data_IF_541945375217
#
_entry.id   IF_541945375217
#
_cell.length_a   1.000
_cell.length_b   1.000
_cell.length_c   1.000
_cell.angle_alpha   90.00
_cell.angle_beta   90.00
_cell.angle_gamma   90.00
#
_symmetry.space_group_name_H-M   'P 1'
#
loop_
_entity.id
_entity.type
_entity.pdbx_description
1 polymer ?
#
# COMPACT_ATOMS: atom_id res chain seq x y z
N UNK A 1 15.34 -33.55 12.79
CA UNK A 1 15.17 -33.45 10.81
C UNK A 1 13.48 -32.73 10.44
N UNK A 2 14.30 -31.90 10.64
CA UNK A 2 13.39 -30.91 9.09
C UNK A 2 13.23 -31.06 7.61
N UNK A 3 12.07 -31.15 7.41
CA UNK A 3 11.88 -31.38 6.01
C UNK A 3 12.16 -29.95 5.39
N UNK A 4 13.55 -30.08 4.53
CA UNK A 4 13.51 -28.76 3.42
C UNK A 4 13.17 -29.06 2.38
N UNK A 5 11.52 -28.56 1.85
CA UNK A 5 11.04 -29.00 0.70
C UNK A 5 12.16 -27.87 -0.40
N UNK A 6 12.43 -28.12 -1.45
CA UNK A 6 13.36 -27.49 -2.03
C UNK A 6 12.75 -26.51 -2.93
N UNK A 7 13.04 -25.31 -2.40
CA UNK A 7 13.04 -23.98 -3.86
C UNK A 7 13.46 -24.36 -4.90
N UNK A 8 12.43 -23.75 -5.78
CA UNK A 8 13.11 -23.53 -7.33
C UNK A 8 13.99 -22.56 -7.54
N UNK A 9 14.87 -22.90 -8.49
CA UNK A 9 16.28 -22.40 -8.73
C UNK A 9 15.52 -21.27 -9.67
N UNK A 10 16.11 -19.54 -9.35
CA UNK A 10 16.04 -18.77 -10.33
C UNK A 10 16.93 -18.16 -9.98
N UNK A 11 17.55 -17.80 -11.48
CA UNK A 11 18.44 -16.81 -12.46
C UNK A 11 18.57 -15.22 -12.42
N UNK A 12 19.39 -14.48 -12.29
CA UNK A 12 19.44 -13.42 -12.51
C UNK A 12 20.09 -12.79 -14.50
N UNK A 13 19.33 -12.72 -15.08
CA UNK A 13 19.77 -12.45 -16.40
C UNK A 13 19.70 -11.35 -16.77
N UNK A 14 20.29 -10.04 -16.58
CA UNK A 14 20.01 -8.76 -17.30
C UNK A 14 18.89 -8.22 -17.15
N UNK A 15 18.08 -7.68 -16.00
CA UNK A 15 17.23 -6.96 -15.98
C UNK A 15 16.02 -7.20 -15.54
N UNK A 16 15.71 -8.95 -15.62
CA UNK A 16 14.43 -9.90 -15.51
C UNK A 16 14.11 -10.74 -14.62
N UNK A 17 13.29 -10.43 -13.96
CA UNK A 17 13.00 -11.60 -12.78
C UNK A 17 12.39 -13.24 -13.72
N UNK A 18 12.81 -14.23 -13.33
CA UNK A 18 12.16 -15.70 -14.34
C UNK A 18 12.10 -16.41 -12.91
N UNK A 19 11.30 -17.10 -13.05
CA UNK A 19 10.49 -17.99 -12.39
C UNK A 19 10.90 -19.11 -13.09
N UNK A 20 11.03 -20.17 -12.69
CA UNK A 20 11.47 -21.82 -13.43
C UNK A 20 11.18 -23.25 -12.42
N UNK A 21 10.35 -23.96 -13.00
CA UNK A 21 10.00 -25.18 -12.27
C UNK A 21 11.60 -26.13 -12.33
N UNK A 22 11.57 -26.76 -10.86
CA UNK A 22 12.78 -27.97 -11.23
C UNK A 22 12.64 -28.88 -12.32
N UNK A 23 11.61 -29.58 -12.55
CA UNK A 23 10.85 -30.46 -14.07
C UNK A 23 11.30 -29.47 -14.99
N UNK A 24 12.80 -30.36 -15.77
CA UNK A 24 13.25 -29.45 -17.16
C UNK A 24 13.51 -28.36 -17.03
N UNK A 25 13.76 -27.76 -15.87
CA UNK A 25 14.26 -26.22 -15.90
C UNK A 25 12.92 -25.55 -16.66
N UNK A 26 11.74 -25.63 -16.77
CA UNK A 26 11.16 -24.98 -17.31
C UNK A 26 10.19 -23.58 -17.34
N UNK A 27 10.70 -22.63 -17.74
CA UNK A 27 10.04 -21.43 -17.44
C UNK A 27 8.54 -21.36 -17.26
N UNK A 28 8.44 -20.77 -16.18
CA UNK A 28 6.66 -20.31 -15.23
C UNK A 28 6.14 -18.69 -16.13
N UNK A 29 7.19 -17.98 -15.53
CA UNK A 29 6.30 -16.57 -16.14
C UNK A 29 8.22 -16.11 -16.06
N UNK A 30 8.02 -14.96 -16.55
CA UNK A 30 9.34 -13.66 -16.65
C UNK A 30 8.49 -12.24 -16.25
N UNK A 31 8.77 -11.71 -15.13
CA UNK A 31 8.47 -10.28 -15.28
C UNK A 31 9.73 -9.23 -15.49
N UNK A 32 9.22 -8.20 -16.84
CA UNK A 32 9.85 -7.50 -17.61
C UNK A 32 10.11 -5.90 -16.51
N UNK A 33 11.10 -5.56 -16.71
CA UNK A 33 11.41 -3.94 -15.82
C UNK A 33 9.88 -2.89 -16.35
N UNK A 34 9.10 -2.48 -15.57
CA UNK A 34 8.70 -1.42 -15.72
C UNK A 34 8.92 -0.37 -14.91
N UNK A 35 7.96 0.47 -14.91
CA UNK A 35 8.14 2.04 -13.86
C UNK A 35 8.11 2.00 -12.55
N UNK A 36 7.19 0.00 -12.08
CA UNK A 36 6.95 -0.11 -10.58
C UNK A 36 8.19 -1.25 -10.49
N UNK A 37 8.78 -2.17 -11.02
CA UNK A 37 9.94 -3.07 -10.47
C UNK A 37 10.90 -2.28 -11.36
N UNK A 38 11.18 -0.94 -11.55
CA UNK A 38 12.75 -0.63 -11.96
C UNK A 38 13.98 -1.57 -12.70
N UNK A 39 15.05 -1.29 -12.91
CA UNK A 39 16.14 -1.69 -14.10
C UNK A 39 16.95 -2.71 -13.23
N UNK A 40 16.83 -2.42 -11.78
CA UNK A 40 18.07 -3.40 -11.24
C UNK A 40 17.50 -3.82 -9.95
N UNK A 41 17.04 -5.47 -10.21
CA UNK A 41 16.98 -6.01 -9.12
C UNK A 41 18.13 -6.57 -8.19
N UNK A 42 18.40 -6.29 -6.97
CA UNK A 42 19.45 -6.42 -5.94
C UNK A 42 19.35 -7.95 -4.89
N UNK A 43 18.34 -8.25 -4.98
CA UNK A 43 18.16 -9.53 -3.92
C UNK A 43 16.71 -9.84 -4.39
N UNK A 44 16.72 -11.47 -3.87
CA UNK A 44 14.58 -12.09 -3.67
C UNK A 44 15.21 -12.49 -2.23
N UNK A 45 14.19 -12.58 -2.19
CA UNK A 45 13.33 -13.21 -0.35
C UNK A 45 11.82 -14.19 -0.98
N UNK A 46 12.12 -15.76 -1.08
CA UNK A 46 10.79 -16.66 -0.78
C UNK A 46 10.20 -15.82 0.29
N UNK A 47 8.75 -15.58 0.48
CA UNK A 47 7.94 -16.03 1.65
C UNK A 47 8.05 -17.46 1.94
N UNK A 48 8.01 -17.70 3.17
CA UNK A 48 8.14 -19.06 3.66
C UNK A 48 6.97 -20.00 3.07
N UNK A 49 5.83 -19.49 2.76
CA UNK A 49 4.63 -20.76 2.19
C UNK A 49 4.51 -20.32 0.99
N UNK A 50 5.87 -20.19 0.04
CA UNK A 50 6.21 -20.10 -1.24
C UNK A 50 4.97 -19.24 -2.30
N UNK A 51 4.10 -18.58 -1.55
CA UNK A 51 3.16 -17.97 -2.22
C UNK A 51 3.72 -16.67 -2.81
N UNK A 52 4.50 -16.04 -2.03
CA UNK A 52 4.65 -14.91 -2.58
C UNK A 52 6.22 -14.41 -2.54
N UNK A 53 6.88 -13.57 -3.22
CA UNK A 53 8.12 -13.43 -3.69
C UNK A 53 8.49 -12.09 -3.17
N UNK A 54 9.46 -11.65 -2.79
CA UNK A 54 9.36 -10.30 -2.42
C UNK A 54 10.84 -10.09 -3.43
N UNK A 55 11.57 -8.64 -3.66
CA UNK A 55 12.28 -8.58 -4.14
C UNK A 55 12.75 -7.18 -4.20
N UNK A 56 13.98 -6.81 -4.53
CA UNK A 56 14.82 -5.31 -4.01
C UNK A 56 15.30 -4.86 -5.09
N UNK A 57 14.49 -3.35 -5.53
CA UNK A 57 15.01 -2.68 -6.50
C UNK A 57 15.87 -1.50 -6.44
N UNK A 58 17.37 -1.74 -6.76
CA UNK A 58 18.49 -0.62 -6.66
C UNK A 58 18.25 0.73 -7.17
N UNK A 59 17.50 0.57 -7.97
CA UNK A 59 17.55 2.34 -9.05
C UNK A 59 16.47 3.05 -8.18
N UNK A 60 15.11 2.66 -7.93
CA UNK A 60 14.08 3.03 -7.43
C UNK A 60 13.94 2.81 -5.73
N UNK A 61 14.95 2.44 -5.17
CA UNK A 61 15.21 2.03 -4.09
C UNK A 61 13.68 1.65 -3.32
N UNK A 62 13.32 0.45 -3.66
CA UNK A 62 11.95 -0.24 -3.51
C UNK A 62 12.09 -1.94 -3.32
N UNK A 63 11.02 -2.36 -2.67
CA UNK A 63 11.00 -3.66 -2.24
C UNK A 63 9.81 -3.99 -2.76
N UNK A 64 9.24 -5.20 -4.14
CA UNK A 64 8.04 -5.47 -4.58
C UNK A 64 8.24 -6.64 -3.95
N UNK A 65 7.04 -7.26 -3.78
CA UNK A 65 6.21 -7.97 -3.47
C UNK A 65 5.09 -8.57 -4.46
N UNK A 66 5.36 -9.92 -5.21
CA UNK A 66 4.33 -10.46 -6.28
C UNK A 66 4.51 -11.87 -5.95
N UNK A 67 2.84 -11.82 -6.45
CA UNK A 67 2.48 -13.20 -6.57
C UNK A 67 3.20 -14.65 -7.72
N UNK A 68 3.71 -15.65 -6.99
CA UNK A 68 4.76 -16.44 -7.15
C UNK A 68 3.92 -17.07 -8.61
N UNK A 69 2.50 -17.43 -8.62
CA UNK A 69 1.60 -17.89 -9.21
C UNK A 69 1.66 -17.30 -10.77
N UNK A 70 1.06 -16.19 -10.86
CA UNK A 70 0.41 -15.16 -11.76
C UNK A 70 1.61 -13.47 -12.14
N UNK A 71 2.53 -13.81 -11.26
CA UNK A 71 3.82 -12.72 -10.91
C UNK A 71 3.16 -11.05 -11.70
N UNK A 72 1.90 -11.10 -10.64
CA UNK A 72 1.62 -9.98 -10.45
C UNK A 72 1.91 -9.09 -9.12
N UNK A 73 1.80 -7.77 -9.03
CA UNK A 73 2.57 -6.98 -8.09
C UNK A 73 1.25 -6.63 -6.89
N UNK A 74 1.51 -7.21 -5.78
CA UNK A 74 0.62 -7.68 -4.72
C UNK A 74 1.18 -6.17 -3.75
N UNK A 75 2.00 -5.84 -3.53
CA UNK A 75 2.54 -4.63 -3.06
C UNK A 75 3.71 -4.48 -2.98
N UNK A 76 4.12 -3.04 -2.91
CA UNK A 76 5.37 -2.02 -2.79
C UNK A 76 5.47 -1.47 -1.76
N UNK A 77 7.01 -0.96 -1.48
CA UNK A 77 7.15 -0.20 -0.25
C UNK A 77 8.83 0.08 -0.89
N UNK A 78 9.09 2.13 -0.21
CA UNK A 78 9.54 2.63 -0.65
C UNK A 78 10.63 1.99 0.60
N UNK A 79 12.37 2.38 0.68
CA UNK A 79 13.55 2.05 1.61
C UNK A 79 14.07 3.11 0.94
N UNK A 80 15.25 3.83 2.35
CA UNK A 80 15.66 4.67 1.99
C UNK A 80 17.18 4.55 1.25
N UNK A 81 17.71 3.39 1.40
CA UNK A 81 18.60 2.86 0.64
C UNK A 81 18.49 1.67 -0.12
N UNK A 82 19.05 1.13 -1.05
CA UNK A 82 19.25 0.31 -2.19
C UNK A 82 19.49 -1.04 -0.75
N UNK A 83 18.24 -2.29 -1.26
CA UNK A 83 18.48 -3.38 -0.95
C UNK A 83 19.60 -4.39 -0.81
N UNK A 84 20.53 -4.87 -0.31
CA UNK A 84 21.67 -5.27 -0.88
C UNK A 84 21.64 -6.81 -0.37
N UNK A 85 20.97 -7.16 0.85
CA UNK A 85 20.36 -8.72 0.65
C UNK A 85 18.61 -8.87 1.52
N UNK A 86 18.23 -10.29 1.57
CA UNK A 86 16.90 -10.03 2.27
C UNK A 86 16.94 -11.02 2.87
N UNK A 87 15.59 -11.54 3.99
CA UNK A 87 15.58 -12.66 4.61
C UNK A 87 14.07 -12.80 4.91
N UNK A 88 13.47 -13.82 4.77
CA UNK A 88 12.20 -14.10 5.06
C UNK A 88 12.13 -15.48 5.87
N UNK A 89 11.26 -14.97 7.19
CA UNK A 89 11.33 -16.12 7.80
C UNK A 89 9.71 -16.23 8.57
N UNK A 90 9.31 -17.39 9.13
CA UNK A 90 8.44 -18.05 10.01
C UNK A 90 8.69 -18.45 11.36
N UNK A 91 8.33 -17.63 12.21
CA UNK A 91 8.20 -17.62 13.80
C UNK A 91 8.16 -19.31 13.81
N UNK A 92 8.51 -20.12 14.72
CA UNK A 92 8.21 -21.32 15.09
C UNK A 92 7.61 -20.72 16.83
N UNK A 93 6.70 -21.34 16.84
CA UNK A 93 6.19 -20.99 18.17
C UNK A 93 6.38 -22.84 18.93
N UNK A 94 7.28 -22.57 19.95
CA UNK A 94 7.04 -23.79 21.13
C UNK A 94 5.89 -23.43 21.42
N UNK A 95 4.88 -23.98 21.68
CA UNK A 95 3.43 -24.16 22.43
C UNK A 95 2.94 -25.51 22.58
N UNK A 96 3.44 -26.00 23.69
CA UNK A 96 2.88 -27.16 24.34
C UNK A 96 1.94 -27.13 25.02
N UNK A 97 1.33 -26.18 25.46
CA UNK A 97 0.70 -24.99 26.30
C UNK A 97 -0.99 -25.19 25.37
N UNK A 98 -1.71 -25.94 25.41
CA UNK A 98 -2.90 -26.74 25.19
C UNK A 98 -3.66 -25.52 26.85
N UNK A 99 -3.93 -24.62 26.31
CA UNK A 99 -4.79 -23.34 27.14
C UNK A 99 -5.10 -21.99 26.44
N UNK A 100 -6.36 -22.58 25.45
CA UNK A 100 -7.89 -21.97 25.58
C UNK A 100 -7.59 -20.39 25.47
N UNK A 101 -6.36 -19.77 25.30
CA UNK A 101 -6.56 -18.32 24.17
C UNK A 101 -6.43 -19.03 22.73
N UNK A 102 -6.92 -18.98 22.20
CA UNK A 102 -6.87 -19.31 20.79
C UNK A 102 -6.33 -18.20 19.98
N UNK A 103 -5.59 -18.05 19.41
CA UNK A 103 -5.40 -17.00 18.42
C UNK A 103 -6.07 -15.95 18.29
N UNK A 104 -6.95 -15.38 18.82
CA UNK A 104 -7.79 -14.33 18.28
C UNK A 104 -7.94 -14.45 16.93
N UNK A 105 -8.23 -14.78 16.47
CA UNK A 105 -9.05 -14.80 14.77
C UNK A 105 -9.40 -13.51 14.62
N UNK A 106 -8.96 -12.88 13.90
CA UNK A 106 -9.49 -10.96 13.61
C UNK A 106 -10.82 -11.34 13.47
N UNK A 107 -11.91 -11.23 14.18
CA UNK A 107 -13.25 -11.38 14.58
C UNK A 107 -13.63 -9.76 13.56
N UNK A 108 -12.43 -9.08 13.45
CA UNK A 108 -13.11 -7.83 12.43
C UNK A 108 -14.26 -8.29 11.69
N UNK A 109 -13.96 -9.29 10.42
CA UNK A 109 -14.34 -9.85 9.53
C UNK A 109 -15.77 -9.99 9.62
N UNK A 110 -15.92 -10.58 10.99
CA UNK A 110 -17.66 -10.52 11.10
C UNK A 110 -18.56 -9.60 11.35
N UNK A 111 -17.87 -8.52 12.20
CA UNK A 111 -18.40 -7.29 12.59
C UNK A 111 -18.54 -6.27 11.36
N UNK A 112 -17.39 -6.32 10.30
CA UNK A 112 -17.28 -5.12 9.53
C UNK A 112 -17.68 -5.98 8.50
N UNK A 113 -18.31 -4.63 7.58
CA UNK A 113 -18.81 -4.91 5.94
C UNK A 113 -17.27 -5.49 5.44
N UNK A 114 -17.90 -6.05 4.20
CA UNK A 114 -16.70 -6.71 3.14
C UNK A 114 -16.68 -4.50 2.35
N UNK A 115 -15.31 -4.78 2.04
CA UNK A 115 -14.98 -3.36 1.36
C UNK A 115 -15.54 -3.62 0.22
N UNK A 116 -16.19 -2.72 -0.88
CA UNK A 116 -16.52 -2.79 -2.27
C UNK A 116 -14.75 -2.32 -3.15
N UNK A 117 -14.96 -3.10 -4.06
CA UNK A 117 -13.57 -3.10 -4.82
C UNK A 117 -13.56 -1.64 -5.61
N UNK A 118 -12.44 -1.12 -5.75
CA UNK A 118 -12.31 0.31 -6.65
C UNK A 118 -12.40 0.00 -8.11
N UNK A 119 -13.57 0.72 -8.99
CA UNK A 119 -13.20 0.33 -10.43
C UNK A 119 -11.88 0.55 -11.51
N UNK A 120 -10.95 1.54 -10.57
CA UNK A 120 -9.41 1.13 -10.92
C UNK A 120 -8.88 -0.23 -10.68
N UNK A 121 -9.00 -0.64 -9.71
CA UNK A 121 -8.05 -2.04 -9.12
C UNK A 121 -8.98 -3.21 -8.95
N UNK A 122 -9.92 -3.69 -9.77
CA UNK A 122 -10.78 -4.61 -10.15
C UNK A 122 -9.64 -6.02 -9.40
N UNK A 123 -8.60 -5.69 -9.14
CA UNK A 123 -7.67 -6.51 -8.88
C UNK A 123 -7.14 -6.95 -7.42
N UNK A 124 -6.88 -5.36 -7.10
CA UNK A 124 -5.71 -5.27 -6.08
C UNK A 124 -6.03 -5.39 -4.56
N UNK A 125 -7.82 -5.16 -4.09
CA UNK A 125 -7.90 -4.72 -3.12
C UNK A 125 -8.19 -6.37 -2.14
N UNK A 126 -8.81 -7.43 -3.13
CA UNK A 126 -9.26 -8.84 -2.62
C UNK A 126 -7.43 -9.17 -1.99
N UNK A 127 -6.72 -9.23 -3.33
CA UNK A 127 -5.00 -9.73 -2.71
C UNK A 127 -4.53 -9.29 -1.55
N UNK A 128 -4.59 -8.05 -0.78
CA UNK A 128 -4.11 -7.48 0.04
C UNK A 128 -4.90 -8.09 1.18
N UNK A 129 -5.65 -8.65 1.14
CA UNK A 129 -6.54 -9.33 2.33
C UNK A 129 -5.60 -11.04 2.47
N UNK A 130 -5.71 -11.42 1.04
CA UNK A 130 -4.61 -12.33 0.52
C UNK A 130 -3.51 -12.78 0.92
N UNK A 131 -2.86 -11.04 1.14
CA UNK A 131 -1.47 -10.89 1.68
C UNK A 131 -0.75 -11.23 2.94
N UNK A 132 -2.38 -10.97 3.71
CA UNK A 132 -2.24 -11.09 5.45
C UNK A 132 -2.26 -12.62 5.52
N UNK A 133 -3.58 -12.86 4.65
CA UNK A 133 -3.90 -14.58 4.90
C UNK A 133 -4.29 -15.33 6.38
N UNK A 134 -4.50 -16.34 6.34
CA UNK A 134 -4.64 -17.09 7.63
C UNK A 134 -2.66 -17.80 7.85
N UNK A 135 -1.82 -16.67 7.74
CA UNK A 135 -0.42 -17.46 8.22
C UNK A 135 0.09 -16.94 9.11
N UNK A 136 1.02 -17.53 10.00
CA UNK A 136 1.82 -17.20 11.20
C UNK A 136 2.62 -15.87 11.07
N UNK A 137 2.78 -15.57 12.26
CA UNK A 137 3.63 -13.98 12.02
C UNK A 137 5.27 -14.48 11.13
N UNK A 138 5.59 -14.07 10.38
CA UNK A 138 6.79 -14.21 9.63
C UNK A 138 7.06 -12.22 9.29
N UNK A 139 8.66 -12.88 9.31
CA UNK A 139 9.48 -10.88 9.06
C UNK A 139 10.00 -11.24 7.88
N UNK A 140 10.11 -10.36 6.87
CA UNK A 140 10.54 -10.43 6.21
C UNK A 140 12.04 -8.86 6.69
N UNK A 141 13.23 -9.45 6.69
CA UNK A 141 14.33 -8.75 7.25
C UNK A 141 15.00 -8.15 5.77
N UNK A 142 15.22 -6.45 5.46
CA UNK A 142 15.93 -6.32 4.60
C UNK A 142 17.53 -5.32 4.84
N UNK A 143 18.43 -6.35 4.05
CA UNK A 143 19.50 -5.31 4.80
C UNK A 143 19.99 -4.55 3.28
N UNK A 144 20.86 -3.30 3.45
CA UNK A 144 21.62 -2.44 2.68
C UNK A 144 22.76 -1.80 2.75
N UNK A 145 23.05 -1.26 2.21
CA UNK A 145 24.49 -0.37 2.40
C UNK A 145 24.58 0.59 3.55
N UNK A 146 25.92 0.87 4.36
CA UNK A 146 25.86 1.77 5.49
C UNK A 146 25.15 0.92 6.47
N UNK A 147 25.05 -0.54 6.21
CA UNK A 147 24.49 -0.90 8.17
C UNK A 147 23.11 -0.74 7.81
N UNK A 148 22.18 -0.62 6.96
CA UNK A 148 20.69 0.08 7.26
C UNK A 148 20.15 -1.61 7.40
N UNK A 149 19.88 -2.03 8.57
CA UNK A 149 18.57 -3.33 8.37
C UNK A 149 17.32 -2.93 8.79
N UNK A 150 16.21 -3.60 8.08
CA UNK A 150 14.92 -3.33 8.54
C UNK A 150 14.06 -4.85 9.01
N UNK A 151 13.22 -4.66 9.96
CA UNK A 151 12.21 -5.94 9.97
C UNK A 151 10.76 -5.05 9.62
N UNK A 152 10.44 -5.91 8.52
CA UNK A 152 8.56 -5.79 7.84
C UNK A 152 7.92 -7.25 8.68
N UNK A 153 7.16 -6.85 9.67
CA UNK A 153 6.33 -7.79 9.27
C UNK A 153 5.40 -8.15 8.47
N UNK A 154 4.63 -8.91 8.87
CA UNK A 154 4.17 -9.52 7.25
C UNK A 154 4.78 -9.35 5.86
N UNK A 155 5.49 -8.49 5.74
CA UNK A 155 6.79 -8.18 4.43
C UNK A 155 5.75 -6.72 4.38
N UNK A 156 4.85 -5.98 5.38
CA UNK A 156 4.03 -5.17 5.58
C UNK A 156 4.25 -4.27 6.26
N UNK A 157 4.44 -4.16 7.72
CA UNK A 157 4.78 -2.98 8.28
C UNK A 157 6.21 -2.90 8.63
N UNK A 158 6.47 -2.30 9.48
CA UNK A 158 7.84 -1.56 9.50
C UNK A 158 7.83 -2.25 11.27
N UNK A 159 8.53 -2.78 12.10
CA UNK A 159 8.31 -2.86 13.19
C UNK A 159 10.01 -2.55 13.75
N UNK A 160 10.96 -2.85 12.65
CA UNK A 160 12.27 -2.20 13.41
C UNK A 160 13.02 -1.61 12.38
N UNK A 161 14.00 -0.43 12.89
CA UNK A 161 15.15 -0.23 12.46
C UNK A 161 16.28 -0.33 12.89
N UNK A 162 16.91 -0.97 12.78
CA UNK A 162 18.27 -1.34 13.40
C UNK A 162 19.79 -0.40 12.75
N UNK A 163 20.00 -0.03 13.67
CA UNK A 163 21.50 1.09 13.42
C UNK A 163 23.05 0.38 14.02
N UNK A 164 23.90 1.03 13.43
CA UNK A 164 25.20 0.53 14.23
C UNK A 164 25.74 -0.44 13.24
N UNK A 165 25.25 -1.19 12.33
CA UNK A 165 26.03 -2.10 11.47
C UNK A 165 26.97 -1.02 10.77
N UNK A 166 28.16 -1.59 10.43
CA UNK A 166 29.48 -1.33 9.55
C UNK A 166 29.34 -1.77 7.81
N UNK A 167 29.72 -0.95 7.02
CA UNK A 167 29.64 -1.81 5.75
C UNK A 167 28.22 -1.98 4.86
N UNK A 168 28.58 -3.04 4.14
CA UNK A 168 27.12 -3.43 3.28
C UNK A 168 26.56 -4.54 3.67
N UNK A 169 25.23 -4.73 4.10
CA UNK A 169 25.45 -6.12 4.69
C UNK A 169 25.04 -6.97 3.32
N UNK A 170 25.47 -8.26 3.56
CA UNK A 170 25.77 -8.88 2.70
C UNK A 170 24.61 -10.49 3.03
N UNK A 171 24.47 -10.70 3.73
CA UNK A 171 23.80 -11.52 4.65
C UNK A 171 23.31 -12.00 5.75
N UNK A 172 21.61 -12.42 5.89
CA UNK A 172 20.69 -11.47 7.15
C UNK A 172 20.14 -12.79 7.73
N UNK A 173 20.64 -13.22 8.77
CA UNK A 173 19.53 -14.53 9.38
C UNK A 173 18.88 -14.39 10.41
N UNK A 174 17.31 -14.08 10.36
CA UNK A 174 16.66 -14.05 11.67
C UNK A 174 16.40 -15.67 12.42
N UNK A 175 16.42 -15.70 14.05
CA UNK A 175 16.29 -16.74 14.38
C UNK A 175 15.15 -17.36 14.36
N UNK A 176 13.97 -18.08 14.35
CA UNK A 176 13.30 -18.46 14.13
C UNK A 176 12.01 -18.34 15.75
N UNK A 177 13.43 -18.67 16.59
CA UNK A 177 13.12 -17.89 17.92
C UNK A 177 13.06 -16.41 18.79
N UNK A 178 12.88 -15.37 17.41
CA UNK A 178 13.30 -14.47 17.46
C UNK A 178 14.36 -14.37 18.71
N UNK A 179 15.29 -14.69 19.03
CA UNK A 179 15.92 -14.29 20.47
C UNK A 179 17.77 -13.40 19.64
N UNK A 180 17.55 -13.91 18.31
CA UNK A 180 19.22 -13.43 17.92
C UNK A 180 18.77 -13.25 16.39
N UNK A 181 19.39 -11.69 15.78
CA UNK A 181 19.42 -11.24 14.12
C UNK A 181 21.28 -11.93 14.30
N UNK A 182 21.67 -12.40 13.25
CA UNK A 182 22.58 -12.41 12.28
C UNK A 182 22.96 -12.04 11.63
N UNK A 183 24.10 -10.93 10.95
CA UNK A 183 24.56 -10.03 10.29
C UNK A 183 25.79 -10.05 9.72
N UNK A 184 26.02 -10.52 8.24
CA UNK A 184 27.31 -10.45 7.84
C UNK A 184 27.54 -9.02 7.10
N UNK A 185 28.62 -8.71 7.58
CA UNK A 185 28.71 -6.90 6.66
C UNK A 185 30.43 -7.19 5.40
N UNK A 186 29.91 -6.38 4.86
CA UNK A 186 31.20 -6.41 4.24
C UNK A 186 31.78 -4.44 4.24
N UNK A 187 33.06 -4.37 4.99
CA UNK A 187 33.94 -2.90 4.99
C UNK A 187 34.96 -3.14 3.99
N UNK A 188 34.51 -2.23 3.19
CA UNK A 188 35.85 -1.93 2.29
C UNK A 188 36.40 -0.64 2.53
N UNK A 189 37.65 -1.10 3.03
CA UNK A 189 38.86 -0.70 3.41
C UNK A 189 39.60 0.39 2.38
N UNK A 190 39.90 1.70 2.57
CA UNK A 190 40.76 2.08 1.38
C UNK A 190 42.14 1.48 1.07
N UNK A 191 42.21 0.71 1.64
CA UNK A 191 43.64 -0.23 1.24
C UNK A 191 43.37 -1.79 0.43
N UNK A 192 42.16 -1.55 -0.59
CA UNK A 192 41.75 -2.71 -1.23
C UNK A 192 41.01 -4.07 -0.88
N UNK A 193 41.34 -4.17 0.91
CA UNK A 193 41.10 -5.32 1.10
C UNK A 193 39.80 -4.89 1.82
N UNK A 194 38.97 -5.92 1.10
CA UNK A 194 37.24 -6.13 1.91
C UNK A 194 37.44 -7.01 3.00
N UNK A 195 36.73 -6.44 4.53
CA UNK A 195 36.81 -7.21 5.39
C UNK A 195 35.28 -7.66 6.11
N UNK A 196 35.37 -8.97 5.87
CA UNK A 196 33.74 -9.30 6.27
C UNK A 196 33.96 -9.40 7.48
N UNK A 197 32.71 -9.06 8.29
CA UNK A 197 32.40 -8.85 10.01
C UNK A 197 31.45 -10.16 9.93
N UNK A 198 31.33 -10.51 11.10
CA UNK A 198 29.88 -11.17 11.45
C UNK A 198 29.58 -10.18 12.79
N UNK A 199 28.38 -10.03 12.96
CA UNK A 199 27.51 -9.49 14.36
C UNK A 199 26.09 -10.21 14.40
N UNK A 200 26.22 -10.62 15.61
CA UNK A 200 25.16 -11.39 15.94
C UNK A 200 24.74 -10.15 17.03
N UNK A 201 23.08 -9.91 17.01
CA UNK A 201 22.32 -8.81 17.49
C UNK A 201 21.28 -9.50 18.67
N UNK A 202 21.41 -9.30 19.94
CA UNK A 202 20.24 -9.76 20.40
C UNK A 202 18.88 -9.07 20.48
N UNK A 203 17.88 -10.28 20.31
CA UNK A 203 16.52 -9.20 20.05
C UNK A 203 15.48 -9.97 20.64
N UNK A 204 15.87 -10.37 22.09
CA UNK A 204 14.97 -10.71 22.81
C UNK A 204 13.40 -10.15 23.79
N UNK A 205 13.62 -8.84 23.24
CA UNK A 205 12.15 -8.05 23.03
C UNK A 205 11.48 -8.46 22.32
N UNK A 206 11.42 -9.12 20.80
CA UNK A 206 10.60 -9.30 19.70
C UNK A 206 10.16 -10.67 20.63
N UNK A 207 10.92 -11.68 21.09
CA UNK A 207 10.60 -13.18 21.64
C UNK A 207 9.93 -13.23 22.56
N UNK A 208 10.17 -11.92 23.74
CA UNK A 208 9.67 -12.09 25.08
C UNK A 208 7.74 -11.52 24.99
N UNK A 209 8.02 -10.87 23.58
CA UNK A 209 6.76 -9.84 23.20
C UNK A 209 5.99 -10.61 22.18
N UNK A 210 6.27 -11.54 21.44
CA UNK A 210 5.79 -12.07 20.57
C UNK A 210 4.15 -12.12 20.11
N UNK A 211 3.24 -12.45 21.07
CA UNK A 211 2.06 -12.24 20.91
C UNK A 211 1.31 -11.35 20.90
N UNK A 212 2.08 -10.04 21.71
CA UNK A 212 1.44 -8.71 21.41
C UNK A 212 2.19 -7.58 20.46
N UNK A 213 3.34 -8.49 19.88
CA UNK A 213 3.52 -7.94 18.79
C UNK A 213 2.85 -8.71 16.97
N UNK A 214 2.61 -9.59 16.92
CA UNK A 214 1.93 -10.06 16.33
C UNK A 214 0.61 -9.59 16.04
N UNK A 215 -0.26 -9.46 17.26
CA UNK A 215 -1.40 -8.37 17.09
C UNK A 215 -1.10 -7.60 17.06
N UNK A 216 0.13 -6.40 17.56
CA UNK A 216 -0.33 -5.74 16.90
C UNK A 216 0.18 -5.21 15.47
N UNK A 217 1.16 -5.50 14.68
CA UNK A 217 1.50 -5.82 13.55
C UNK A 217 0.48 -6.44 12.45
N UNK A 218 -0.38 -6.98 12.88
CA UNK A 218 -1.79 -7.58 12.26
C UNK A 218 -2.93 -6.25 11.79
N UNK A 219 -3.15 -5.42 13.38
CA UNK A 219 -4.02 -4.34 12.98
C UNK A 219 -2.70 -3.16 12.36
N UNK A 220 -1.71 -2.91 12.58
CA UNK A 220 -1.32 -2.03 11.58
C UNK A 220 -0.98 -1.99 10.41
N UNK A 221 -1.00 -3.80 10.20
CA UNK A 221 -1.03 -3.80 8.77
C UNK A 221 -2.70 -3.44 7.63
N UNK A 222 -3.73 -4.02 8.45
CA UNK A 222 -5.02 -3.50 8.31
C UNK A 222 -5.12 -1.96 8.59
N UNK A 223 -4.51 -1.30 9.15
CA UNK A 223 -4.50 0.42 9.20
C UNK A 223 -4.13 1.05 8.12
N UNK A 224 -2.97 0.48 7.97
CA UNK A 224 -1.66 0.43 6.65
C UNK A 224 -2.70 0.38 5.33
N UNK A 225 -3.57 -0.35 5.25
CA UNK A 225 -4.19 -1.32 3.86
C UNK A 225 -5.70 -0.22 3.92
N UNK A 226 -5.96 -0.12 4.68
CA UNK A 226 -7.52 1.06 4.93
C UNK A 226 -7.15 2.50 4.44
N UNK A 227 -5.82 3.06 4.50
CA UNK A 227 -5.16 4.40 4.36
C UNK A 227 -4.71 4.17 3.16
N UNK A 228 -4.34 3.13 2.49
CA UNK A 228 -3.81 2.79 0.53
C UNK A 228 -5.91 3.24 0.39
N UNK A 229 -6.18 2.25 0.57
CA UNK A 229 -7.50 2.21 -0.21
C UNK A 229 -8.32 3.42 -0.20
N UNK A 230 -8.65 4.19 1.13
CA UNK A 230 -8.97 5.59 1.55
C UNK A 230 -8.65 6.53 0.87
N UNK A 231 -7.15 6.70 -0.04
CA UNK A 231 -5.90 7.14 -0.62
C UNK A 231 -6.36 6.80 -2.11
N UNK A 232 -7.01 5.87 -2.71
CA UNK A 232 -7.48 5.27 -3.63
C UNK A 232 -8.35 5.59 -4.17
N UNK A 233 -9.56 5.36 -3.28
CA UNK A 233 -10.42 6.17 -3.67
C UNK A 233 -11.20 7.36 -3.82
N UNK A 234 -10.04 8.25 -2.93
CA UNK A 234 -9.97 9.70 -3.09
C UNK A 234 -9.30 9.68 -4.41
N UNK A 235 -8.66 9.43 -5.09
CA UNK A 235 -7.97 9.58 -6.38
C UNK A 235 -8.60 9.47 -7.46
N UNK A 236 -9.28 8.41 -7.21
CA UNK A 236 -10.53 8.07 -8.73
C UNK A 236 -11.80 8.79 -8.33
N UNK A 237 -11.91 9.47 -7.26
CA UNK A 237 -12.95 10.92 -6.78
C UNK A 237 -12.00 12.46 -7.39
N UNK A 238 -11.09 12.50 -7.37
CA UNK A 238 -10.35 13.33 -8.17
C UNK A 238 -10.60 13.51 -9.67
N UNK A 239 -10.12 12.53 -10.29
CA UNK A 239 -10.01 12.16 -11.73
C UNK A 239 -11.67 12.09 -12.23
N UNK A 240 -12.61 11.72 -11.78
CA UNK A 240 -14.04 11.75 -12.13
C UNK A 240 -14.23 13.48 -12.46
N UNK A 241 -13.81 14.22 -10.83
CA UNK A 241 -14.18 15.33 -11.41
C UNK A 241 -13.76 15.84 -11.83
N UNK A 242 -12.08 15.90 -12.40
CA UNK A 242 -11.44 16.59 -13.04
C UNK A 242 -12.21 16.65 -14.63
N UNK A 243 -12.80 15.06 -15.13
CA UNK A 243 -13.13 14.72 -16.22
C UNK A 243 -14.38 15.62 -16.56
N UNK A 244 -15.44 15.80 -15.02
CA UNK A 244 -16.23 16.73 -15.55
C UNK A 244 -15.71 18.44 -15.86
N UNK A 245 -14.56 18.28 -15.14
CA UNK A 245 -14.33 19.71 -14.89
C UNK A 245 -13.54 20.42 -16.71
N UNK A 246 -13.10 19.19 -17.24
CA UNK A 246 -12.35 19.45 -18.36
C UNK A 246 -13.20 19.39 -19.46
N UNK A 247 -14.87 18.66 -19.05
CA UNK A 247 -15.80 18.58 -20.34
C UNK A 247 -16.55 19.92 -20.35
N UNK A 248 -16.60 20.51 -19.26
CA UNK A 248 -17.10 22.14 -18.71
C UNK A 248 -16.33 22.93 -19.60
N UNK A 249 -15.23 22.80 -19.26
CA UNK A 249 -14.60 24.14 -19.66
C UNK A 249 -13.81 24.48 -21.34
N UNK A 250 -13.49 22.77 -21.61
CA UNK A 250 -13.20 22.90 -23.11
C UNK A 250 -14.09 23.33 -23.67
N UNK A 251 -15.80 23.41 -23.39
CA UNK A 251 -16.90 24.18 -24.56
C UNK A 251 -16.81 25.53 -24.05
N UNK A 252 -16.82 25.86 -22.45
CA UNK A 252 -16.90 27.08 -22.18
C UNK A 252 -15.62 27.99 -22.86
N UNK A 253 -14.30 27.61 -22.80
CA UNK A 253 -13.19 28.51 -23.14
C UNK A 253 -13.36 28.61 -24.40
N UNK A 254 -13.48 27.61 -25.55
CA UNK A 254 -13.61 28.01 -26.84
C UNK A 254 -14.56 29.07 -27.23
N UNK A 255 -15.68 29.36 -26.40
CA UNK A 255 -16.57 30.75 -26.13
C UNK A 255 -16.10 31.43 -26.06
N UNK A 256 -15.52 31.94 -24.58
CA UNK A 256 -14.13 33.03 -24.57
C UNK A 256 -13.18 33.26 -25.54
N UNK A 257 -12.81 32.19 -25.76
CA UNK A 257 -11.46 32.48 -27.10
C UNK A 257 -12.35 32.99 -28.34
N UNK A 258 -13.26 33.01 -28.79
CA UNK A 258 -13.61 33.26 -29.74
C UNK A 258 -14.43 34.87 -29.98
N UNK A 259 -14.84 35.25 -28.75
CA UNK A 259 -15.38 36.32 -28.68
C UNK A 259 -15.02 37.50 -28.63
N UNK A 260 -13.41 37.64 -28.56
CA UNK A 260 -12.27 38.81 -28.72
C UNK A 260 -13.25 40.38 -27.58
N UNK A 261 -14.10 39.59 -26.51
CA UNK A 261 -15.09 41.20 -25.73
C UNK A 261 -14.43 40.01 -24.67
N UNK A 262 -14.73 41.81 -23.43
CA UNK A 262 -14.37 41.80 -22.22
C UNK A 262 -15.80 41.27 -21.20
N UNK A 263 -16.74 40.94 -22.08
CA UNK A 263 -18.00 40.46 -21.38
C UNK A 263 -17.45 39.14 -19.89
N UNK A 264 -17.81 38.57 -19.75
CA UNK A 264 -17.83 37.34 -18.95
C UNK A 264 -18.79 36.43 -19.06
N UNK A 265 -18.62 35.24 -19.05
CA UNK A 265 -19.49 33.91 -19.78
C UNK A 265 -20.74 34.21 -18.30
N UNK A 266 -20.65 34.47 -17.11
CA UNK A 266 -21.81 35.00 -16.33
C UNK A 266 -22.91 36.01 -16.93
N UNK A 267 -22.25 37.45 -17.47
CA UNK A 267 -23.21 38.00 -18.20
C UNK A 267 -23.95 37.88 -19.04
N UNK A 268 -23.32 37.28 -19.72
CA UNK A 268 -24.08 36.73 -21.56
C UNK A 268 -25.92 35.36 -20.77
N UNK A 269 -25.24 34.81 -19.84
CA UNK A 269 -25.74 33.54 -19.83
C UNK A 269 -27.19 33.95 -18.84
N UNK A 270 -27.05 35.69 -17.82
CA UNK A 270 -28.02 36.28 -17.03
C UNK A 270 -29.02 36.99 -17.81
N UNK A 271 -28.59 37.49 -18.96
CA UNK A 271 -29.09 38.06 -20.05
C UNK A 271 -29.77 37.31 -20.94
N UNK A 272 -29.45 36.07 -21.11
CA UNK A 272 -30.53 35.34 -21.86
C UNK A 272 -31.48 34.92 -20.87
N UNK A 273 -30.85 35.06 -19.63
CA UNK A 273 -32.20 34.34 -18.73
C UNK A 273 -33.19 36.00 -18.15
N UNK A 274 -33.01 36.44 -18.51
CA UNK A 274 -33.61 38.03 -17.96
C UNK A 274 -34.66 38.14 -19.26
N UNK A 275 -33.94 38.52 -20.23
CA UNK A 275 -34.20 39.45 -21.49
C UNK A 275 -34.48 38.19 -22.19
N UNK A 276 -34.23 37.14 -22.67
CA UNK A 276 -34.61 35.89 -23.39
C UNK A 276 -33.66 36.60 -24.96
N UNK A 277 -32.93 37.25 -24.67
CA UNK A 277 -31.92 38.03 -25.86
C UNK A 277 -30.98 37.13 -25.63
N UNK A 278 -29.98 36.26 -26.61
CA UNK A 278 -29.12 35.65 -26.59
C UNK A 278 -28.11 36.60 -27.97
N UNK A 279 -26.62 37.06 -27.46
CA UNK A 279 -25.97 37.18 -28.24
C UNK A 279 -25.90 36.79 -29.39
N UNK A 280 -25.41 36.96 -30.43
CA UNK A 280 -25.21 36.20 -31.84
C UNK A 280 -23.58 35.28 -31.55
N UNK A 281 -22.86 35.37 -30.54
CA UNK A 281 -21.74 34.19 -30.53
C UNK A 281 -22.10 33.57 -29.60
N UNK A 282 -23.22 33.88 -28.43
CA UNK A 282 -23.79 32.82 -27.69
C UNK A 282 -24.80 31.87 -28.56
N UNK A 283 -25.67 32.29 -29.38
CA UNK A 283 -26.82 31.63 -30.24
C UNK A 283 -25.58 30.66 -31.38
N UNK A 284 -24.73 31.26 -31.88
CA UNK A 284 -23.84 30.56 -32.56
C UNK A 284 -23.34 28.94 -31.56
N UNK A 285 -22.46 29.25 -30.51
CA UNK A 285 -22.34 28.44 -29.71
C UNK A 285 -23.38 27.57 -29.56
N UNK A 286 -24.47 27.75 -28.69
CA UNK A 286 -25.82 27.08 -28.39
C UNK A 286 -25.98 26.21 -29.68
N UNK A 287 -26.50 26.60 -30.93
CA UNK A 287 -27.06 26.16 -32.00
C UNK A 287 -26.16 25.21 -32.79
N UNK A 288 -24.21 25.37 -32.76
CA UNK A 288 -23.49 24.47 -33.78
C UNK A 288 -22.10 23.79 -33.08
N UNK A 289 -21.98 24.79 -31.50
CA UNK A 289 -21.27 23.57 -31.00
C UNK A 289 -21.71 23.23 -29.35
N UNK A 290 -22.97 23.23 -29.00
CA UNK A 290 -23.79 22.31 -28.03
C UNK A 290 -25.63 22.36 -28.45
N UNK A 291 -25.48 21.70 -29.65
CA UNK A 291 -26.43 20.83 -30.49
C UNK A 291 -27.07 20.34 -29.14
N UNK A 292 -28.57 20.27 -29.09
CA UNK A 292 -29.80 19.44 -28.14
C UNK A 292 -29.44 18.19 -28.08
N UNK A 293 -28.13 17.33 -28.72
CA UNK A 293 -27.87 16.14 -28.89
C UNK A 293 -26.72 16.43 -27.89
N UNK A 294 -25.68 17.49 -28.04
CA UNK A 294 -24.84 17.36 -27.21
C UNK A 294 -25.08 18.01 -25.66
N UNK A 295 -26.10 19.02 -25.28
CA UNK A 295 -26.43 19.33 -24.20
C UNK A 295 -26.69 17.73 -23.24
N UNK A 296 -28.05 16.95 -24.00
CA UNK A 296 -28.43 15.66 -23.61
C UNK A 296 -27.46 14.61 -22.95
N UNK A 297 -26.12 14.85 -24.32
CA UNK A 297 -24.53 13.60 -23.59
C UNK A 297 -24.07 14.29 -22.56
N UNK A 298 -23.87 15.84 -22.59
CA UNK A 298 -22.81 16.70 -21.30
C UNK A 298 -24.27 16.42 -20.16
N UNK A 299 -25.47 16.35 -20.13
CA UNK A 299 -26.00 16.13 -18.98
C UNK A 299 -26.09 15.30 -18.18
N UNK A 300 -26.00 13.96 -19.14
CA UNK A 300 -26.09 12.89 -18.73
C UNK A 300 -24.50 12.28 -18.58
N UNK A 301 -23.61 12.71 -18.77
CA UNK A 301 -22.36 12.54 -18.70
C UNK A 301 -22.03 13.28 -17.08
N UNK A 302 -22.63 14.27 -16.73
CA UNK A 302 -22.37 15.32 -15.99
C UNK A 302 -22.73 14.20 -14.58
N UNK A 303 -24.17 14.08 -14.79
CA UNK A 303 -25.27 13.21 -14.21
C UNK A 303 -24.49 11.74 -13.49
N UNK A 304 -23.83 11.04 -14.94
CA UNK A 304 -22.95 9.75 -14.48
C UNK A 304 -21.59 9.76 -13.43
N UNK A 305 -21.40 11.12 -13.86
CA UNK A 305 -20.00 11.17 -12.63
C UNK A 305 -20.39 11.70 -11.82
N UNK A 306 -21.51 12.37 -11.48
CA UNK A 306 -21.82 12.74 -10.01
C UNK A 306 -22.25 11.79 -8.96
N UNK A 307 -23.08 10.63 -10.11
CA UNK A 307 -23.73 9.81 -9.28
C UNK A 307 -22.69 8.92 -8.79
N UNK A 308 -21.46 8.54 -9.69
CA UNK A 308 -20.20 7.84 -9.51
C UNK A 308 -19.85 8.31 -8.07
N UNK A 309 -19.32 9.65 -8.40
CA UNK A 309 -18.40 10.82 -6.98
C UNK A 309 -19.56 10.00 -5.37
N UNK A 310 -20.77 10.17 -5.76
CA UNK A 310 -21.56 10.07 -4.67
C UNK A 310 -21.43 8.76 -4.40
N UNK A 311 -21.65 7.81 -5.26
CA UNK A 311 -21.31 6.21 -4.28
C UNK A 311 -20.13 5.91 -4.20
N UNK A 312 -19.14 6.71 -4.90
CA UNK A 312 -17.65 6.29 -4.19
C UNK A 312 -17.39 7.25 -2.49
N UNK A 313 -18.41 7.67 -2.37
CA UNK A 313 -18.28 8.89 -1.07
C UNK A 313 -18.97 7.53 0.15
N UNK A 314 -19.99 7.50 -0.48
CA UNK A 314 -20.99 6.39 0.27
C UNK A 314 -20.38 5.17 0.64
N UNK A 315 -20.18 4.03 -0.29
CA UNK A 315 -19.53 2.67 -0.18
C UNK A 315 -18.23 2.77 -0.26
N UNK A 316 -17.44 3.38 -0.56
CA UNK A 316 -15.83 3.21 -0.13
C UNK A 316 -15.56 4.13 0.74
N UNK A 317 -15.55 5.73 1.02
CA UNK A 317 -15.12 6.56 1.62
C UNK A 317 -15.55 6.41 3.09
N UNK A 318 -16.85 6.41 3.35
CA UNK A 318 -17.38 5.87 4.82
C UNK A 318 -17.59 4.58 5.53
N UNK A 319 -17.43 3.80 4.47
CA UNK A 319 -17.56 2.70 4.84
C UNK A 319 -15.61 1.60 5.14
N UNK A 320 -14.57 2.44 4.63
CA UNK A 320 -13.34 2.42 5.05
C UNK A 320 -12.77 3.50 6.11
N UNK A 321 -13.44 4.28 6.53
CA UNK A 321 -13.17 5.05 7.47
C UNK A 321 -13.73 4.53 8.92
N UNK A 322 -14.86 3.95 8.97
CA UNK A 322 -15.91 3.13 9.57
C UNK A 322 -14.67 2.10 9.95
N UNK A 323 -14.09 1.25 9.18
CA UNK A 323 -13.26 0.14 9.23
C UNK A 323 -11.76 0.98 9.91
N UNK A 324 -11.04 1.91 9.74
CA UNK A 324 -10.28 2.29 10.19
C UNK A 324 -10.79 2.42 11.58
N UNK A 325 -11.29 3.31 12.18
CA UNK A 325 -12.03 3.83 13.08
C UNK A 325 -12.42 2.50 13.90
N UNK A 326 -12.42 1.18 13.96
CA UNK A 326 -12.35 0.47 14.13
C UNK A 326 -11.30 -0.59 14.66
N UNK A 327 -10.54 -0.47 14.20
CA UNK A 327 -9.18 -0.67 14.63
C UNK A 327 -8.21 0.25 15.25
N UNK A 328 -8.68 1.43 14.79
CA UNK A 328 -7.72 1.92 15.77
C UNK A 328 -8.34 2.00 17.10
N UNK A 329 -9.62 1.71 17.26
CA UNK A 329 -10.15 1.71 18.64
C UNK A 329 -9.72 0.42 19.16
N UNK A 330 -9.24 -0.55 18.07
CA UNK A 330 -8.84 -1.74 19.49
C UNK A 330 -7.18 -1.34 19.81
N UNK A 331 -6.50 -0.63 18.51
CA UNK A 331 -5.34 0.07 19.08
C UNK A 331 -5.17 1.00 20.03
N UNK A 332 -6.06 1.51 20.53
CA UNK A 332 -6.16 2.40 21.61
C UNK A 332 -6.29 1.58 22.72
N UNK A 333 -7.13 0.78 22.44
CA UNK A 333 -7.84 -0.75 23.70
C UNK A 333 -6.05 -1.60 24.09
N UNK A 334 -5.29 -1.39 22.58
CA UNK A 334 -3.77 -2.00 23.11
C UNK A 334 -3.09 -1.28 23.77
N UNK A 335 -2.85 0.11 23.57
CA UNK A 335 -1.98 0.95 24.04
C UNK A 335 -2.51 1.29 25.40
N UNK A 336 -3.81 1.21 26.18
CA UNK A 336 -4.24 1.39 27.63
C UNK A 336 -3.73 0.24 28.17
N UNK A 337 -2.80 -0.50 27.70
CA UNK A 337 -2.53 -1.35 28.15
C UNK A 337 -1.13 -2.04 28.53
N UNK A 338 -0.21 -0.98 29.05
CA UNK A 338 1.13 0.00 29.44
C UNK A 338 2.10 -0.92 29.68
N UNK A 339 1.66 -2.15 30.39
CA UNK A 339 2.18 -3.15 31.21
C UNK A 339 2.99 -4.37 29.79
N UNK A 340 2.21 -4.64 29.03
CA UNK A 340 2.27 -5.25 27.65
C UNK A 340 2.66 -4.48 26.76
N UNK A 341 2.43 -3.19 26.33
CA UNK A 341 2.64 -2.81 24.83
C UNK A 341 2.93 -1.23 25.12
N UNK A 342 3.45 -0.71 26.63
CA UNK A 342 4.22 0.73 26.18
C UNK A 342 5.86 0.04 26.00
N UNK A 343 6.65 -1.28 26.14
CA UNK A 343 7.76 -1.63 25.60
C UNK A 343 7.90 -1.48 23.99
N UNK A 344 6.68 -1.72 23.77
CA UNK A 344 6.70 -1.93 21.88
C UNK A 344 6.29 -0.03 21.74
N UNK A 345 6.66 0.61 22.14
CA UNK A 345 6.25 2.15 22.00
C UNK A 345 5.17 2.66 21.36
N UNK A 346 3.52 2.02 21.79
CA UNK A 346 2.74 2.44 21.49
C UNK A 346 2.24 3.62 22.46
N UNK A 347 2.04 4.55 21.89
CA UNK A 347 1.31 5.87 22.61
C UNK A 347 0.07 5.99 22.43
N UNK A 348 -0.77 6.36 23.78
CA UNK A 348 -1.93 6.06 23.34
C UNK A 348 -2.64 7.67 23.24
N UNK A 349 -1.94 8.77 23.77
CA UNK A 349 -2.19 9.84 23.07
C UNK A 349 -2.26 10.23 21.84
N UNK A 350 -0.75 9.47 20.98
CA UNK A 350 -1.05 9.66 19.46
C UNK A 350 -2.23 8.70 18.76
N UNK A 351 -2.23 8.25 19.22
CA UNK A 351 -3.71 7.11 18.82
C UNK A 351 -4.93 7.76 18.98
N UNK A 352 -5.15 8.26 20.17
CA UNK A 352 -6.53 9.04 20.26
C UNK A 352 -6.54 10.43 19.37
N UNK A 353 -5.66 11.16 19.12
CA UNK A 353 -5.18 11.81 18.32
C UNK A 353 -5.71 11.35 16.13
N UNK A 354 -4.74 10.71 15.90
CA UNK A 354 -5.52 9.50 14.93
C UNK A 354 -6.83 9.21 15.44
N UNK A 355 -7.31 8.86 16.04
CA UNK A 355 -8.98 8.45 16.15
C UNK A 355 -9.69 9.64 16.32
N UNK A 356 -9.33 10.83 16.61
CA UNK A 356 -9.67 12.24 15.84
C UNK A 356 -9.84 12.41 14.29
N UNK A 357 -8.80 12.52 14.01
CA UNK A 357 -8.85 13.13 12.77
C UNK A 357 -9.18 11.89 11.99
N UNK A 358 -9.40 10.66 12.16
CA UNK A 358 -10.69 10.16 11.49
C UNK A 358 -12.11 10.27 11.37
N UNK A 359 -12.08 10.56 12.80
CA UNK A 359 -13.26 10.85 12.93
C UNK A 359 -13.79 12.60 12.18
N UNK A 360 -13.00 13.44 12.11
CA UNK A 360 -13.09 14.99 11.17
C UNK A 360 -12.91 14.52 9.81
N UNK A 361 -12.29 13.50 9.36
CA UNK A 361 -12.04 13.31 8.16
C UNK A 361 -13.79 12.56 7.46
N UNK A 362 -14.20 11.50 8.27
CA UNK A 362 -15.38 11.33 7.99
C UNK A 362 -17.07 11.76 8.36
N UNK A 363 -16.35 13.13 8.81
CA UNK A 363 -17.62 14.33 9.09
C UNK A 363 -17.05 15.29 7.58
N UNK A 364 -16.00 15.10 7.17
CA UNK A 364 -15.42 16.13 6.17
C UNK A 364 -16.68 15.54 5.06
N UNK A 365 -16.29 14.11 4.76
CA UNK A 365 -16.54 13.35 3.85
C UNK A 365 -18.05 12.87 3.34
N UNK A 366 -18.86 13.84 4.59
CA UNK A 366 -20.20 13.68 4.56
C UNK A 366 -20.90 15.40 4.49
N UNK A 367 -19.97 16.61 4.24
CA UNK A 367 -19.86 17.24 4.31
C UNK A 367 -20.08 17.71 2.79
N UNK A 368 -19.24 16.71 2.44
CA UNK A 368 -19.04 17.18 0.80
C UNK A 368 -20.38 16.11 -0.16
N UNK A 369 -20.92 15.28 1.15
CA UNK A 369 -21.95 14.44 0.33
C UNK A 369 -23.30 15.72 0.18
N UNK A 370 -23.12 16.66 0.94
CA UNK A 370 -24.39 17.64 1.20
C UNK A 370 -24.20 18.64 0.40
#
# INVERSE_FOLDING_TARGET
MPNDMPHPPLFLTWRQLLLHRLVNFQRVWSLAPNENTGKEITSLAWRPDGKILAFGVGDTKRVVLCDAEKAEILHLFSVDCPVSCMHWMEVQSDTNSSSASSESEDESSRFLPKLPTLPKSEDKSDEVTNLLGDVRFNILVVGGPSGFVELYAYGLYKIATLKGVTGTCRSLCLSSDLKSLSVISEIRSTNRNSEIQYIQLDTGLLSSCLPELTRMARKFTHISTLIQYLRLSLTCMCEAWEDILMQMDLRLTKFVQEKNTSTQVQDEFLELLLWGHASPELQALLMNQLTVKGLKMLGQSIESSYSSIQKLVISHLQSGSEALLYHLSEVKGMALWKQKFQPLGLDPATIEDAVTAVGSFTLKASELLQ
#
